data_IF_009964666750
#
_entry.id   IF_009964666750
#
_cell.length_a   1.000
_cell.length_b   1.000
_cell.length_c   1.000
_cell.angle_alpha   90.00
_cell.angle_beta   90.00
_cell.angle_gamma   90.00
#
_symmetry.space_group_name_H-M   'P 1'
#
loop_
_entity.id
_entity.type
_entity.pdbx_description
1 polymer ?
#
# COMPACT_ATOMS: atom_id res chain seq x y z
N UNK A 1 28.45 -8.19 -25.80
CA UNK A 1 26.98 -7.96 -25.37
C UNK A 1 27.29 -7.74 -23.68
N UNK A 2 27.38 -7.00 -22.91
CA UNK A 2 27.36 -6.92 -22.07
C UNK A 2 26.07 -7.36 -21.44
N UNK A 3 25.91 -8.40 -20.43
CA UNK A 3 24.72 -8.83 -19.76
C UNK A 3 24.90 -7.78 -18.53
N UNK A 4 24.50 -6.61 -18.33
CA UNK A 4 23.92 -6.00 -17.20
C UNK A 4 22.91 -6.53 -16.33
N UNK A 5 23.10 -7.70 -15.63
CA UNK A 5 22.42 -8.42 -14.54
C UNK A 5 21.73 -7.08 -13.42
N UNK A 6 21.08 -6.61 -14.01
CA UNK A 6 19.72 -5.48 -12.97
C UNK A 6 20.21 -6.57 -11.58
N UNK A 7 20.93 -5.43 -10.68
CA UNK A 7 20.85 -6.14 -9.19
C UNK A 7 19.61 -5.94 -8.89
N UNK A 8 19.03 -7.02 -8.24
CA UNK A 8 17.64 -6.29 -8.02
C UNK A 8 17.42 -6.04 -6.60
N UNK A 9 16.85 -4.81 -6.13
CA UNK A 9 16.64 -4.34 -5.11
C UNK A 9 15.88 -4.92 -4.12
N UNK A 10 16.07 -5.01 -2.85
CA UNK A 10 15.67 -5.90 -1.71
C UNK A 10 14.00 -5.33 -1.57
N UNK A 11 13.87 -3.93 -1.77
CA UNK A 11 12.53 -3.29 -1.92
C UNK A 11 11.69 -3.64 -2.63
N UNK A 12 12.13 -3.46 -4.13
CA UNK A 12 11.44 -4.34 -5.23
C UNK A 12 10.88 -5.86 -4.87
N UNK A 13 11.55 -6.59 -4.43
CA UNK A 13 11.28 -7.74 -4.25
C UNK A 13 10.09 -7.73 -3.04
N UNK A 14 10.07 -7.30 -1.67
CA UNK A 14 9.18 -6.95 -0.61
C UNK A 14 7.98 -6.54 -1.51
N UNK A 15 8.11 -5.39 -2.40
CA UNK A 15 7.16 -4.79 -2.96
C UNK A 15 6.41 -5.79 -3.99
N UNK A 16 6.66 -6.86 -4.29
CA UNK A 16 6.16 -7.77 -5.52
C UNK A 16 5.64 -8.68 -4.69
N UNK A 17 6.25 -9.30 -3.32
CA UNK A 17 5.87 -10.42 -2.21
C UNK A 17 4.31 -9.44 -1.86
N UNK A 18 4.22 -8.28 -1.43
CA UNK A 18 3.37 -7.99 -0.70
C UNK A 18 2.13 -8.04 -1.93
N UNK A 19 2.61 -7.25 -3.66
CA UNK A 19 1.39 -7.47 -4.33
C UNK A 19 0.91 -8.76 -4.86
N UNK A 20 1.70 -9.60 -4.48
CA UNK A 20 1.35 -10.97 -4.61
C UNK A 20 0.36 -11.46 -4.00
N UNK A 21 0.81 -11.39 -2.53
CA UNK A 21 0.20 -12.25 -1.34
C UNK A 21 -1.82 -11.55 -1.61
N UNK A 22 -1.65 -9.74 -2.25
CA UNK A 22 -2.85 -9.26 -1.83
C UNK A 22 -3.82 -9.66 -3.38
N UNK A 23 -3.20 -9.98 -4.20
CA UNK A 23 -3.85 -10.92 -5.28
C UNK A 23 -4.28 -12.19 -4.89
N UNK A 24 -3.36 -13.15 -4.19
CA UNK A 24 -3.62 -14.17 -3.75
C UNK A 24 -5.25 -13.90 -2.85
N UNK A 25 -5.07 -13.27 -1.98
CA UNK A 25 -6.20 -12.42 -1.18
C UNK A 25 -7.62 -12.25 -1.95
N UNK A 26 -7.10 -11.38 -3.03
CA UNK A 26 -8.28 -11.22 -3.84
C UNK A 26 -9.18 -12.28 -4.51
N UNK A 27 -8.20 -12.80 -5.25
CA UNK A 27 -9.02 -13.85 -5.93
C UNK A 27 -9.69 -14.85 -5.29
N UNK A 28 -9.14 -15.21 -4.06
CA UNK A 28 -9.83 -16.42 -3.08
C UNK A 28 -10.63 -15.83 -1.94
N UNK A 29 -10.92 -14.73 -1.79
CA UNK A 29 -11.96 -13.88 -0.73
C UNK A 29 -12.65 -13.26 -1.48
N UNK A 30 -13.58 -13.97 -2.78
CA UNK A 30 -14.92 -13.66 -3.20
C UNK A 30 -16.47 -13.98 -2.50
N UNK A 31 -16.08 -14.19 -1.53
CA UNK A 31 -17.64 -14.00 -0.59
C UNK A 31 -17.90 -12.62 -0.09
N UNK A 32 -19.26 -12.54 -0.27
CA UNK A 32 -19.29 -11.19 0.45
C UNK A 32 -19.91 -11.18 1.41
N UNK A 33 -19.41 -10.09 2.40
CA UNK A 33 -19.43 -9.49 3.59
C UNK A 33 -20.47 -8.31 3.82
N UNK A 34 -21.36 -8.49 4.35
CA UNK A 34 -22.17 -7.12 5.12
C UNK A 34 -20.79 -6.38 5.96
N UNK A 35 -20.62 -5.39 5.25
CA UNK A 35 -20.12 -4.05 6.39
C UNK A 35 -21.12 -3.38 6.45
N UNK A 36 -20.82 -2.57 7.38
CA UNK A 36 -21.23 -1.13 8.16
C UNK A 36 -20.33 -0.30 8.19
N UNK A 37 -20.77 1.02 7.57
CA UNK A 37 -19.79 1.74 7.51
C UNK A 37 -20.52 3.18 7.43
N UNK A 38 -20.05 4.17 8.86
CA UNK A 38 -20.81 5.46 9.43
C UNK A 38 -22.77 5.16 9.08
N UNK A 39 -22.96 4.68 9.46
CA UNK A 39 -24.64 3.64 9.65
C UNK A 39 -25.31 3.81 7.89
N UNK A 40 -24.20 3.53 7.26
CA UNK A 40 -24.75 2.65 5.91
C UNK A 40 -24.09 0.93 5.99
N UNK A 41 -25.14 0.75 5.53
CA UNK A 41 -25.01 -1.14 4.99
C UNK A 41 -23.93 -1.55 3.35
N UNK A 42 -23.50 -2.24 3.32
CA UNK A 42 -23.20 -2.21 1.93
C UNK A 42 -22.43 -3.87 2.33
N UNK A 43 -22.42 -4.94 0.98
CA UNK A 43 -22.68 -6.36 0.64
C UNK A 43 -21.56 -6.32 -0.81
N UNK A 44 -20.19 -6.42 0.09
CA UNK A 44 -19.19 -6.58 -1.01
C UNK A 44 -18.36 -7.41 -0.83
N UNK A 45 -17.95 -8.02 -1.85
CA UNK A 45 -16.31 -9.08 -1.38
C UNK A 45 -15.27 -8.27 -0.62
N UNK A 46 -14.94 -9.52 0.28
CA UNK A 46 -13.77 -8.99 1.19
C UNK A 46 -12.56 -8.42 0.83
N UNK A 47 -12.35 -8.96 -0.65
CA UNK A 47 -11.35 -8.45 -1.46
C UNK A 47 -11.22 -7.00 -1.73
N UNK A 48 -12.59 -6.47 -2.03
CA UNK A 48 -12.60 -5.37 -2.45
C UNK A 48 -12.35 -4.22 -1.28
N UNK A 49 -12.69 -4.94 -0.08
CA UNK A 49 -12.45 -3.55 1.01
C UNK A 49 -10.84 -3.75 1.24
N UNK A 50 -10.30 -5.12 1.28
CA UNK A 50 -9.25 -4.82 1.81
C UNK A 50 -8.10 -4.56 0.82
N UNK A 51 -8.32 -4.11 -0.74
CA UNK A 51 -7.78 -3.45 -1.65
C UNK A 51 -8.00 -1.83 -1.53
N UNK A 52 -9.36 -1.89 -1.23
CA UNK A 52 -9.33 -0.28 -0.57
C UNK A 52 -8.69 0.12 0.53
N UNK A 53 -8.74 -0.74 1.63
CA UNK A 53 -7.93 0.19 2.48
C UNK A 53 -6.16 -0.04 2.67
N UNK A 54 -5.78 -1.08 1.39
CA UNK A 54 -4.44 -1.06 1.25
C UNK A 54 -3.97 -0.24 0.19
N UNK A 55 -4.80 0.66 -0.29
CA UNK A 55 -4.69 1.64 -1.12
C UNK A 55 -4.77 3.28 -0.62
N UNK A 56 -5.61 2.70 0.50
CA UNK A 56 -5.56 3.88 1.72
C UNK A 56 -4.64 4.32 2.52
N UNK A 57 -4.02 3.05 2.94
CA UNK A 57 -3.05 2.94 4.05
C UNK A 57 -1.88 3.41 2.95
N UNK A 58 -1.51 3.26 1.70
CA UNK A 58 -0.74 3.84 0.87
C UNK A 58 -0.61 4.76 0.62
N UNK A 59 -1.39 5.58 0.27
CA UNK A 59 -1.92 7.18 0.71
C UNK A 59 -1.20 7.46 1.48
N UNK A 60 -2.11 7.25 2.96
CA UNK A 60 -1.88 7.69 4.15
C UNK A 60 -0.06 7.82 4.19
N UNK A 61 0.18 6.68 4.41
CA UNK A 61 2.04 6.56 4.01
C UNK A 61 2.63 7.33 3.19
N UNK A 62 2.04 8.01 2.52
CA UNK A 62 2.82 8.37 1.44
C UNK A 62 2.82 9.89 1.45
N UNK A 63 1.37 10.82 2.09
CA UNK A 63 1.59 11.96 2.94
C UNK A 63 2.46 11.95 4.14
N UNK A 64 2.00 11.43 4.87
CA UNK A 64 2.85 11.08 6.45
C UNK A 64 3.99 11.61 6.29
N UNK A 65 4.73 10.71 4.85
CA UNK A 65 6.14 10.43 4.65
C UNK A 65 7.02 11.93 4.10
N UNK A 66 5.79 12.14 3.25
CA UNK A 66 6.18 13.81 2.67
C UNK A 66 6.05 14.80 3.95
N UNK A 67 5.46 14.71 4.10
CA UNK A 67 5.11 16.03 5.63
C UNK A 67 6.24 15.87 6.46
N UNK A 68 6.51 14.47 7.10
CA UNK A 68 8.06 14.33 7.33
C UNK A 68 9.34 14.92 6.84
N UNK A 69 9.73 14.89 5.59
CA UNK A 69 10.67 15.22 5.16
C UNK A 69 10.57 16.79 4.78
N UNK A 70 9.31 17.29 4.48
CA UNK A 70 8.91 18.97 4.66
C UNK A 70 9.62 19.17 5.98
N UNK A 71 9.35 18.67 7.04
CA UNK A 71 9.40 19.07 8.71
C UNK A 71 11.08 18.77 8.43
N UNK A 72 11.56 18.48 8.26
CA UNK A 72 12.96 17.74 8.51
C UNK A 72 14.04 18.61 7.15
N UNK A 73 13.35 19.26 6.34
CA UNK A 73 14.21 20.00 5.66
C UNK A 73 13.89 21.57 5.65
N UNK A 74 12.98 21.83 6.62
CA UNK A 74 12.90 23.11 7.27
C UNK A 74 13.66 23.61 8.28
N UNK A 75 14.59 22.56 9.07
CA UNK A 75 15.23 22.59 10.43
C UNK A 75 16.42 23.46 9.74
N UNK A 76 16.63 24.96 10.08
CA UNK A 76 17.76 25.78 9.82
C UNK A 76 19.25 25.30 9.76
N UNK A 77 20.14 25.31 8.72
CA UNK A 77 20.90 24.33 9.01
C UNK A 77 21.47 25.76 10.03
N UNK A 78 21.79 25.30 11.76
CA UNK A 78 22.74 25.62 12.69
C UNK A 78 24.35 26.02 12.30
N UNK A 79 24.60 27.23 12.10
CA UNK A 79 25.86 27.75 11.80
C UNK A 79 27.22 26.95 12.82
#
# INVERSE_FOLDING_TARGET
MANQAKKINGRAISGVIVAVIAFIIVVQNTASAEIQFLGWSWNMPIWLILLIMFVLGMLLGGVVRAGVRKLRGAQPKTP
#
